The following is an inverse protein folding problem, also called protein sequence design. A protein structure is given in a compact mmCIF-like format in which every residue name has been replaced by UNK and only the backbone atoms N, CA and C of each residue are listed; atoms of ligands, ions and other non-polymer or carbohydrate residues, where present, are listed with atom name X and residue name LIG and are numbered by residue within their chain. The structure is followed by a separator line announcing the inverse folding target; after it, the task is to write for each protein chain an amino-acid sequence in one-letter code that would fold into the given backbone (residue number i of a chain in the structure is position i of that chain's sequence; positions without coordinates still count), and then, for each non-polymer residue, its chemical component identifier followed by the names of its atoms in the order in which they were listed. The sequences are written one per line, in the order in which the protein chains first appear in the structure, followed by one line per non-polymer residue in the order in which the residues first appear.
data_IF_849479537829
#
_entry.id   IF_849479537829
#
_cell.length_a   1.000
_cell.length_b   1.000
_cell.length_c   1.000
_cell.angle_alpha   90.00
_cell.angle_beta   90.00
_cell.angle_gamma   90.00
#
_symmetry.space_group_name_H-M   'P 1'
#
loop_
_entity.id
_entity.type
_entity.pdbx_description
1 polymer ?
#
# COMPACT_ATOMS: atom_id res chain seq x y z
N UNK A 1 -27.26 39.33 10.71
CA UNK A 1 -25.88 38.46 10.06
C UNK A 1 -25.12 37.49 10.94
N UNK A 2 -25.97 36.08 10.63
CA UNK A 2 -24.99 34.65 10.69
C UNK A 2 -25.48 33.99 9.10
N UNK A 3 -24.04 33.46 8.85
CA UNK A 3 -23.91 32.31 8.18
C UNK A 3 -23.08 32.97 6.64
N UNK A 4 -22.11 32.08 6.76
CA UNK A 4 -21.55 31.60 5.72
C UNK A 4 -20.21 30.94 5.89
N UNK A 5 -20.60 29.68 6.99
CA UNK A 5 -19.34 29.19 7.07
C UNK A 5 -19.38 28.13 5.70
N UNK A 6 -18.18 28.39 4.85
CA UNK A 6 -17.63 27.67 4.04
C UNK A 6 -17.49 26.42 4.62
N UNK A 7 -18.73 25.17 3.89
CA UNK A 7 -18.74 23.40 4.04
C UNK A 7 -17.14 23.68 3.04
N UNK A 8 -16.34 23.62 3.73
CA UNK A 8 -15.18 22.56 2.82
C UNK A 8 -15.36 21.55 2.84
N UNK A 9 -15.14 21.27 1.47
CA UNK A 9 -15.54 20.01 0.68
C UNK A 9 -14.69 18.82 1.26
N UNK A 10 -15.54 17.66 1.87
CA UNK A 10 -14.91 16.70 2.48
C UNK A 10 -13.67 16.05 1.70
N UNK A 11 -12.36 16.23 1.55
CA UNK A 11 -11.34 15.72 0.83
C UNK A 11 -10.55 14.61 1.27
N UNK A 12 -10.65 13.42 0.39
CA UNK A 12 -10.01 12.19 0.81
C UNK A 12 -8.44 12.50 1.25
N UNK A 13 -8.25 11.74 2.44
CA UNK A 13 -7.32 12.15 3.36
C UNK A 13 -5.90 11.82 2.38
N UNK A 14 -6.28 11.02 1.42
CA UNK A 14 -4.75 10.20 0.76
C UNK A 14 -4.58 11.23 -0.34
N UNK A 15 -5.60 12.23 -0.54
CA UNK A 15 -5.54 13.53 -1.74
C UNK A 15 -4.79 14.69 -0.88
N UNK A 16 -6.02 14.88 0.32
CA UNK A 16 -5.43 15.82 1.33
C UNK A 16 -3.57 15.95 2.18
N UNK A 17 -3.34 15.02 1.95
CA UNK A 17 -2.04 14.59 2.12
C UNK A 17 -1.33 14.22 1.52
N UNK A 18 -1.19 14.42 0.03
CA UNK A 18 -0.40 13.80 -1.40
C UNK A 18 0.78 15.16 -0.86
N UNK A 19 2.08 14.61 -0.94
CA UNK A 19 3.04 15.57 -1.07
C UNK A 19 2.83 16.20 -2.22
N UNK A 20 3.46 17.63 -2.03
CA UNK A 20 3.82 18.80 -2.80
C UNK A 20 4.65 18.97 -2.80
N UNK A 21 5.94 18.67 -1.90
CA UNK A 21 7.25 19.35 -1.81
C UNK A 21 8.30 17.92 -2.17
N UNK A 22 9.44 18.03 -2.36
CA UNK A 22 10.13 17.33 -2.20
C UNK A 22 10.50 16.64 -0.91
N UNK A 23 10.75 17.60 0.04
CA UNK A 23 10.84 16.90 1.14
C UNK A 23 9.58 16.89 2.25
N UNK A 24 8.43 16.56 1.66
CA UNK A 24 7.30 15.71 1.86
C UNK A 24 6.80 14.21 1.87
N UNK A 25 8.15 13.73 0.89
CA UNK A 25 8.20 12.29 -0.07
C UNK A 25 8.86 12.09 0.56
N UNK A 26 8.13 10.55 1.86
CA UNK A 26 8.56 9.73 2.78
C UNK A 26 9.03 8.19 1.82
N UNK A 27 10.48 7.70 2.31
CA UNK A 27 10.77 6.74 2.08
C UNK A 27 11.22 6.18 0.44
N UNK A 28 11.50 7.43 -0.33
CA UNK A 28 11.55 7.17 -1.60
C UNK A 28 12.92 8.27 -1.72
N UNK A 29 13.94 8.52 -0.80
CA UNK A 29 15.46 9.05 -0.72
C UNK A 29 15.81 8.89 -1.99
N UNK A 30 16.19 7.61 -1.97
CA UNK A 30 17.28 7.69 -3.69
C UNK A 30 16.24 7.51 -4.80
N UNK A 31 15.23 7.77 -5.02
CA UNK A 31 14.51 8.34 -6.07
C UNK A 31 14.61 10.05 -6.54
N UNK A 32 14.59 10.28 -4.75
CA UNK A 32 14.04 11.80 -4.69
C UNK A 32 15.57 12.39 -5.23
N UNK A 33 16.84 11.89 -4.49
CA UNK A 33 18.30 12.24 -4.67
C UNK A 33 18.12 12.17 -6.11
N UNK A 34 18.26 11.31 -6.91
CA UNK A 34 18.20 11.28 -8.37
C UNK A 34 18.23 12.07 -8.92
N UNK A 35 16.33 12.39 -8.97
CA UNK A 35 15.57 13.52 -9.53
C UNK A 35 16.00 14.78 -9.44
N UNK A 36 16.51 15.02 -7.81
CA UNK A 36 17.14 16.59 -7.73
C UNK A 36 18.08 16.63 -7.97
N UNK A 37 19.28 15.61 -8.05
CA UNK A 37 20.53 15.56 -8.77
C UNK A 37 20.52 15.97 -10.34
N UNK A 38 19.36 14.92 -10.91
CA UNK A 38 19.15 15.50 -12.19
C UNK A 38 19.32 16.73 -12.50
N UNK A 39 18.12 17.51 -12.15
CA UNK A 39 17.32 18.70 -12.29
C UNK A 39 18.91 19.95 -12.03
N UNK A 40 19.61 19.49 -10.55
CA UNK A 40 20.64 20.34 -10.68
C UNK A 40 21.83 20.57 -11.42
N UNK A 41 21.90 19.57 -12.35
CA UNK A 41 23.37 19.64 -13.17
C UNK A 41 22.27 19.37 -14.91
N UNK A 42 20.84 20.53 -15.00
CA UNK A 42 20.44 20.26 -16.01
C UNK A 42 20.37 19.31 -16.77
N UNK A 43 20.53 17.51 -16.48
CA UNK A 43 20.22 16.91 -17.07
C UNK A 43 18.79 16.00 -16.98
N UNK A 44 17.97 17.03 -17.36
CA UNK A 44 16.28 16.65 -17.76
C UNK A 44 16.18 15.71 -18.79
N UNK A 45 16.31 14.40 -18.71
CA UNK A 45 15.67 13.42 -19.50
C UNK A 45 14.61 13.63 -19.79
N UNK A 46 14.71 12.97 -21.56
CA UNK A 46 12.84 13.41 -22.48
C UNK A 46 12.24 11.86 -21.64
N UNK A 47 12.34 10.71 -20.84
CA UNK A 47 11.24 10.26 -20.45
C UNK A 47 11.75 9.04 -19.50
N UNK A 48 11.10 9.25 -18.15
CA UNK A 48 11.12 8.48 -16.70
C UNK A 48 10.14 7.73 -16.63
N UNK A 49 10.56 6.34 -16.11
CA UNK A 49 9.74 5.43 -15.51
C UNK A 49 10.00 5.35 -14.51
N UNK A 50 8.52 5.39 -13.90
CA UNK A 50 8.17 4.88 -12.24
C UNK A 50 7.91 3.69 -12.04
N UNK A 51 8.36 2.85 -11.76
CA UNK A 51 8.03 1.58 -11.80
C UNK A 51 8.06 0.95 -10.22
N UNK A 52 6.91 0.53 -9.80
CA UNK A 52 6.53 0.03 -7.93
C UNK A 52 5.32 -0.34 -7.98
N UNK A 53 4.97 -0.96 -6.54
CA UNK A 53 3.59 -1.34 -6.11
C UNK A 53 2.77 -0.14 -5.93
N UNK A 54 1.46 -0.23 -6.30
CA UNK A 54 0.40 0.80 -5.67
C UNK A 54 0.30 1.69 -4.51
N UNK A 55 0.02 3.28 -5.21
CA UNK A 55 -0.18 4.03 -3.45
C UNK A 55 1.58 3.78 -3.13
N UNK A 56 2.68 3.62 -3.77
CA UNK A 56 4.04 4.02 -3.06
C UNK A 56 4.35 5.26 -3.35
N UNK A 57 3.89 6.04 -4.18
CA UNK A 57 3.94 7.74 -4.68
C UNK A 57 4.38 8.23 -5.83
N UNK A 58 4.48 7.14 -6.63
CA UNK A 58 4.43 7.38 -8.17
C UNK A 58 4.08 8.55 -8.77
N UNK A 59 2.89 8.71 -8.88
CA UNK A 59 2.34 9.78 -9.27
C UNK A 59 1.94 11.54 -8.84
N UNK A 60 2.31 11.11 -7.75
CA UNK A 60 2.55 11.81 -6.71
C UNK A 60 4.32 13.07 -6.56
N UNK A 61 5.19 11.96 -6.71
CA UNK A 61 6.48 12.22 -6.88
C UNK A 61 6.74 12.94 -8.88
N UNK A 62 5.94 12.52 -9.58
CA UNK A 62 5.48 12.86 -11.04
C UNK A 62 5.03 14.14 -11.06
N UNK A 63 4.27 14.86 -10.48
CA UNK A 63 3.71 16.20 -10.32
C UNK A 63 4.67 16.78 -9.75
N UNK A 64 5.41 16.44 -8.26
CA UNK A 64 6.84 17.26 -7.71
C UNK A 64 7.48 17.59 -9.23
N UNK A 65 7.99 16.34 -9.94
CA UNK A 65 8.57 16.60 -10.89
C UNK A 65 8.34 17.30 -12.24
N UNK A 66 7.20 17.36 -12.57
CA UNK A 66 6.59 18.39 -13.62
C UNK A 66 6.87 20.02 -13.00
N UNK A 67 6.65 20.06 -11.46
CA UNK A 67 6.47 21.83 -10.85
C UNK A 67 7.77 22.09 -10.97
N UNK A 68 8.71 21.21 -10.98
CA UNK A 68 10.27 21.63 -10.61
C UNK A 68 10.55 21.51 -11.59
N UNK A 69 10.33 21.49 -12.94
CA UNK A 69 10.77 21.77 -14.44
C UNK A 69 9.49 22.73 -14.51
N UNK A 70 8.89 23.80 -14.22
CA UNK A 70 8.85 24.51 -14.31
C UNK A 70 7.48 24.65 -15.19
N UNK A 71 6.75 23.79 -15.08
CA UNK A 71 5.25 23.08 -15.91
C UNK A 71 4.30 23.62 -15.48
N UNK A 72 3.42 24.84 -15.92
CA UNK A 72 2.16 25.03 -15.74
C UNK A 72 1.08 24.26 -16.05
N UNK A 73 -0.37 24.41 -15.30
CA UNK A 73 -1.14 23.06 -15.54
C UNK A 73 -1.35 22.82 -16.70
N UNK A 74 -1.63 23.88 -17.59
CA UNK A 74 -1.95 23.82 -19.24
C UNK A 74 -1.15 23.22 -20.41
N UNK A 75 -0.21 22.98 -19.43
CA UNK A 75 1.48 22.59 -20.21
C UNK A 75 1.49 21.06 -19.57
N UNK A 76 0.44 20.49 -18.82
CA UNK A 76 0.97 19.55 -17.77
C UNK A 76 -0.45 18.27 -18.40
N UNK A 77 -0.18 17.42 -18.55
CA UNK A 77 -1.20 16.62 -19.29
C UNK A 77 -1.05 15.11 -18.32
N UNK A 78 -1.91 14.63 -17.95
CA UNK A 78 -2.08 13.61 -16.77
C UNK A 78 -3.75 12.63 -17.75
N UNK A 79 -2.43 11.42 -17.87
CA UNK A 79 -3.52 10.59 -18.21
C UNK A 79 -3.57 8.73 -17.79
N UNK A 80 -4.76 8.74 -17.34
CA UNK A 80 -4.74 7.36 -16.75
C UNK A 80 -5.27 6.13 -17.23
N UNK A 81 -3.89 5.25 -18.07
CA UNK A 81 -4.10 4.12 -19.23
C UNK A 81 -5.32 3.20 -19.10
N UNK A 82 -5.59 3.09 -17.87
CA UNK A 82 -6.44 2.02 -17.11
C UNK A 82 -8.20 2.57 -17.63
N UNK A 83 -8.07 3.75 -17.63
CA UNK A 83 -9.42 4.71 -18.00
C UNK A 83 -9.48 5.00 -19.08
N UNK A 84 -8.61 5.74 -20.01
CA UNK A 84 -8.31 6.08 -21.17
C UNK A 84 -8.10 4.83 -22.52
N UNK A 85 -8.84 4.02 -22.26
CA UNK A 85 -8.15 2.81 -23.11
C UNK A 85 -8.36 3.24 -24.65
N UNK A 86 -9.20 4.06 -24.92
CA UNK A 86 -9.46 4.47 -26.79
C UNK A 86 -8.09 4.63 -27.31
N UNK A 87 -8.33 4.11 -28.33
CA UNK A 87 -6.95 4.25 -29.63
C UNK A 87 -7.27 5.55 -29.62
N UNK A 88 -8.36 6.57 -29.57
CA UNK A 88 -8.25 7.82 -30.30
C UNK A 88 -7.23 8.41 -28.97
N UNK A 89 -7.03 8.13 -27.76
CA UNK A 89 -6.41 9.18 -26.80
C UNK A 89 -4.84 8.98 -27.63
N UNK A 90 -4.32 7.79 -28.09
CA UNK A 90 -2.80 7.87 -28.23
C UNK A 90 -2.60 8.43 -29.68
N UNK A 91 -3.57 8.36 -30.42
CA UNK A 91 -3.70 9.31 -31.79
C UNK A 91 -3.57 11.13 -31.70
N UNK A 92 -4.45 11.14 -30.50
CA UNK A 92 -4.17 12.81 -29.98
C UNK A 92 -3.60 12.75 -28.97
N UNK A 93 -3.03 12.21 -28.52
CA UNK A 93 -1.40 12.04 -27.45
C UNK A 93 -0.59 12.82 -29.17
N UNK A 94 -0.57 11.99 -29.71
CA UNK A 94 0.97 11.98 -30.43
C UNK A 94 0.27 13.39 -31.46
N UNK A 95 -0.74 13.58 -32.13
CA UNK A 95 -0.38 14.72 -32.81
C UNK A 95 -0.40 16.43 -32.19
N UNK A 96 -1.15 16.32 -30.57
CA UNK A 96 -0.87 16.96 -29.56
C UNK A 96 0.96 17.47 -28.82
N UNK A 97 1.34 15.99 -29.24
CA UNK A 97 3.15 16.50 -28.88
C UNK A 97 3.62 17.13 -29.12
N UNK A 98 3.38 17.01 -30.79
CA UNK A 98 4.48 17.78 -31.95
C UNK A 98 4.21 19.78 -31.30
N UNK A 99 3.40 20.14 -30.52
CA UNK A 99 2.81 21.62 -30.44
C UNK A 99 3.95 22.18 -29.48
N UNK A 100 4.27 23.00 -29.25
CA UNK A 100 5.05 23.73 -28.63
C UNK A 100 4.42 24.19 -27.22
N UNK A 101 5.08 24.38 -26.04
CA UNK A 101 4.23 24.65 -24.94
C UNK A 101 3.63 26.34 -24.67
N UNK A 102 2.76 26.10 -24.05
CA UNK A 102 2.22 27.47 -23.54
C UNK A 102 2.92 28.84 -23.28
N UNK A 103 2.83 27.89 -21.96
CA UNK A 103 3.75 29.14 -21.00
C UNK A 103 4.79 28.55 -20.74
N UNK A 104 4.75 27.30 -20.53
CA UNK A 104 6.54 26.73 -19.67
C UNK A 104 7.40 26.12 -20.30
N UNK A 105 8.84 26.24 -19.88
CA UNK A 105 9.92 25.24 -20.57
C UNK A 105 9.45 23.96 -21.29
N UNK A 106 8.75 23.42 -20.55
CA UNK A 106 8.32 21.65 -21.08
C UNK A 106 6.84 21.61 -21.19
N UNK A 107 6.64 20.87 -21.85
CA UNK A 107 5.33 19.85 -22.17
C UNK A 107 5.31 18.66 -20.91
N UNK A 108 4.53 18.41 -19.98
CA UNK A 108 4.94 16.75 -19.86
C UNK A 108 3.85 16.27 -19.43
N UNK A 109 4.01 14.78 -19.91
CA UNK A 109 2.81 14.27 -20.16
C UNK A 109 3.36 13.09 -18.59
N UNK A 110 2.11 12.93 -17.67
CA UNK A 110 2.13 11.92 -17.13
C UNK A 110 1.35 10.44 -17.25
N UNK A 111 1.76 9.65 -17.68
CA UNK A 111 1.11 8.22 -18.08
C UNK A 111 0.59 7.06 -16.69
N UNK A 112 -0.18 6.89 -15.89
CA UNK A 112 -0.11 6.24 -14.55
C UNK A 112 -1.03 5.51 -15.57
N UNK A 113 -0.58 4.29 -14.59
CA UNK A 113 -0.85 2.66 -15.23
C UNK A 113 -0.66 2.00 -16.80
N UNK A 114 0.39 2.49 -17.27
CA UNK A 114 0.95 2.57 -18.39
C UNK A 114 1.15 0.82 -19.03
N UNK A 115 1.12 0.10 -18.65
CA UNK A 115 0.67 -1.23 -18.62
C UNK A 115 -0.43 -1.92 -18.90
N UNK A 116 -1.56 -0.66 -19.13
CA UNK A 116 -2.99 -0.73 -19.18
C UNK A 116 -3.38 -0.61 -20.77
N UNK A 117 -1.99 0.29 -21.36
CA UNK A 117 -2.04 0.47 -22.60
C UNK A 117 -2.29 -0.38 -23.59
N UNK A 118 -2.51 -0.25 -25.31
CA UNK A 118 -2.57 -1.15 -26.00
C UNK A 118 -1.71 -1.00 -26.74
N UNK A 119 -1.34 -1.82 -27.52
CA UNK A 119 -0.23 -2.31 -28.43
C UNK A 119 0.29 -1.01 -29.24
N UNK A 120 -1.08 -0.67 -30.13
CA UNK A 120 -0.61 0.29 -30.58
C UNK A 120 -0.70 1.69 -30.51
N UNK A 121 -1.19 2.12 -28.95
CA UNK A 121 -0.72 3.01 -28.50
C UNK A 121 0.49 2.99 -27.43
N UNK A 122 0.97 2.08 -27.77
CA UNK A 122 2.58 1.94 -26.79
C UNK A 122 3.18 2.30 -28.62
N UNK A 123 2.82 1.77 -30.18
CA UNK A 123 3.80 2.01 -30.86
C UNK A 123 3.30 3.48 -31.47
N UNK A 124 2.56 3.84 -31.28
CA UNK A 124 2.74 5.43 -31.98
C UNK A 124 3.27 6.56 -30.70
N UNK A 125 3.31 6.05 -29.34
CA UNK A 125 4.42 6.50 -28.27
C UNK A 125 6.21 6.10 -28.74
N UNK A 126 6.58 4.79 -29.34
CA UNK A 126 7.72 4.66 -29.78
C UNK A 126 8.68 6.00 -30.44
N UNK A 127 8.22 6.37 -31.57
CA UNK A 127 8.74 7.01 -32.83
C UNK A 127 8.66 8.21 -32.33
N UNK A 128 8.04 9.09 -30.75
CA UNK A 128 8.43 9.95 -30.04
C UNK A 128 9.43 9.82 -28.75
N UNK A 129 9.64 8.73 -28.37
CA UNK A 129 10.47 8.04 -27.79
C UNK A 129 11.91 8.46 -28.31
N UNK A 130 12.36 7.63 -29.12
CA UNK A 130 13.29 7.42 -29.95
C UNK A 130 13.75 8.95 -30.23
N UNK A 131 12.88 10.15 -31.33
CA UNK A 131 12.92 10.83 -31.22
C UNK A 131 12.39 12.45 -31.07
N UNK A 132 12.37 12.56 -29.36
CA UNK A 132 12.16 12.94 -28.52
C UNK A 132 12.04 14.69 -28.59
N UNK A 133 11.29 15.70 -29.36
CA UNK A 133 11.35 17.14 -29.74
C UNK A 133 11.63 17.50 -27.69
N UNK A 134 12.47 18.33 -27.86
CA UNK A 134 13.41 18.97 -27.15
C UNK A 134 12.61 19.49 -25.61
N UNK A 135 11.29 19.96 -25.90
CA UNK A 135 10.81 20.79 -25.13
C UNK A 135 9.46 19.55 -24.21
N UNK A 136 9.71 18.49 -24.85
CA UNK A 136 8.94 16.91 -24.11
C UNK A 136 9.56 16.15 -22.87
N UNK A 137 8.71 16.02 -22.04
CA UNK A 137 8.97 15.41 -21.07
C UNK A 137 7.77 14.77 -20.71
N UNK A 138 7.72 13.00 -21.02
CA UNK A 138 7.00 11.97 -20.43
C UNK A 138 7.79 11.22 -18.98
N UNK A 139 6.64 11.10 -18.37
CA UNK A 139 6.99 10.50 -16.96
C UNK A 139 5.82 9.47 -16.77
N UNK A 140 6.06 8.13 -16.87
CA UNK A 140 5.53 6.85 -17.09
C UNK A 140 5.54 6.26 -16.52
N UNK A 141 4.30 5.84 -15.41
CA UNK A 141 4.27 5.47 -14.21
C UNK A 141 3.04 3.73 -14.45
N UNK A 142 3.88 2.68 -13.28
CA UNK A 142 3.68 1.45 -14.05
C UNK A 142 3.38 0.42 -12.30
N UNK A 143 2.72 -0.34 -12.29
CA UNK A 143 2.53 -1.17 -10.98
C UNK A 143 3.39 -2.96 -11.58
N UNK A 144 3.36 -2.87 -12.79
CA UNK A 144 3.95 -4.08 -13.48
C UNK A 144 4.82 -3.71 -15.01
N UNK A 145 5.87 -3.72 -14.22
CA UNK A 145 6.79 -3.24 -15.19
C UNK A 145 7.25 -4.24 -15.83
N UNK A 146 7.07 -5.86 -15.91
CA UNK A 146 7.58 -6.80 -16.71
C UNK A 146 6.33 -7.31 -17.55
N UNK A 147 5.30 -6.48 -17.33
CA UNK A 147 3.89 -6.45 -18.81
C UNK A 147 4.55 -5.04 -19.52
N UNK A 148 5.56 -3.91 -19.74
CA UNK A 148 6.08 -3.43 -20.54
C UNK A 148 6.84 -3.79 -21.45
N UNK A 149 6.86 -3.46 -22.97
CA UNK A 149 8.12 -3.82 -23.80
C UNK A 149 9.35 -3.78 -23.70
N UNK A 150 10.47 -4.05 -23.83
CA UNK A 150 11.39 -3.87 -23.33
C UNK A 150 12.30 -2.56 -24.55
N UNK A 151 11.38 -2.35 -25.54
CA UNK A 151 11.54 -1.14 -26.48
C UNK A 151 11.36 0.36 -25.81
N UNK A 152 10.63 -0.04 -24.66
CA UNK A 152 9.95 1.54 -23.57
C UNK A 152 10.96 1.71 -22.66
N UNK A 153 10.91 0.68 -21.79
CA UNK A 153 12.17 0.14 -20.56
C UNK A 153 13.39 1.03 -21.21
N UNK A 154 13.90 0.80 -22.29
CA UNK A 154 15.34 0.84 -22.90
C UNK A 154 15.53 2.44 -23.23
N UNK A 155 14.65 3.14 -23.28
CA UNK A 155 14.29 4.57 -23.65
C UNK A 155 13.90 5.82 -22.25
N UNK A 156 13.74 4.92 -21.11
CA UNK A 156 13.27 5.42 -20.39
C UNK A 156 14.11 5.77 -19.39
N UNK A 157 14.66 6.39 -18.35
CA UNK A 157 15.30 6.35 -17.55
C UNK A 157 14.25 5.83 -16.05
N UNK A 158 14.68 5.05 -15.29
CA UNK A 158 13.98 3.56 -14.56
C UNK A 158 14.35 4.51 -12.82
N UNK A 159 12.92 4.37 -12.65
CA UNK A 159 13.06 5.12 -11.33
C UNK A 159 12.26 3.69 -10.40
N UNK A 160 12.49 2.84 -9.69
CA UNK A 160 12.05 1.71 -8.45
C UNK A 160 12.02 2.21 -7.56
N UNK A 161 10.43 2.63 -7.04
CA UNK A 161 9.93 2.59 -5.62
C UNK A 161 9.47 1.51 -5.26
N UNK A 162 9.98 1.90 -3.80
CA UNK A 162 10.05 0.74 -2.57
C UNK A 162 8.89 0.72 -2.24
N UNK A 163 7.98 -0.64 -1.62
CA UNK A 163 7.13 -0.42 -0.40
C UNK A 163 7.33 0.20 0.68
N UNK A 164 7.00 1.50 0.92
CA UNK A 164 7.00 1.60 2.48
C UNK A 164 7.01 0.58 4.00
N UNK A 165 7.61 0.54 4.94
CA UNK A 165 7.98 -0.49 6.05
C UNK A 165 6.38 -0.05 6.27
N UNK A 166 5.90 -0.97 7.55
CA UNK A 166 4.82 -0.67 8.68
C UNK A 166 5.27 0.66 9.52
N UNK A 167 6.61 0.64 10.20
CA UNK A 167 6.55 1.61 11.40
C UNK A 167 6.58 3.46 10.21
N UNK A 168 6.84 3.06 9.01
CA UNK A 168 6.88 4.68 8.12
C UNK A 168 5.48 4.99 8.07
N UNK A 169 4.60 3.45 8.09
CA UNK A 169 2.88 3.74 7.23
C UNK A 169 2.63 4.43 8.88
N UNK A 170 2.73 3.95 10.04
CA UNK A 170 2.10 3.97 11.30
C UNK A 170 2.51 5.15 11.76
N UNK A 171 4.05 6.29 11.29
CA UNK A 171 4.20 7.14 11.57
C UNK A 171 3.53 8.08 10.44
N UNK A 172 3.22 7.76 10.05
CA UNK A 172 2.26 8.85 8.66
C UNK A 172 0.88 9.01 9.50
N UNK A 173 0.02 8.05 9.59
CA UNK A 173 -1.17 7.27 10.15
C UNK A 173 -1.63 8.31 11.31
N UNK A 174 -0.52 8.63 12.04
CA UNK A 174 -0.54 9.21 13.43
C UNK A 174 -0.08 10.71 13.47
N UNK A 175 0.43 10.60 12.52
CA UNK A 175 0.29 12.43 12.10
C UNK A 175 -0.57 12.92 11.29
N UNK A 176 -1.19 12.14 11.00
CA UNK A 176 -2.11 12.57 9.97
C UNK A 176 -3.85 12.54 10.84
N UNK A 177 -3.61 11.87 11.69
CA UNK A 177 -5.03 11.58 13.00
C UNK A 177 -4.85 12.61 13.55
N UNK A 178 -3.67 13.20 13.97
CA UNK A 178 -3.48 14.28 15.00
C UNK A 178 -3.86 15.51 14.42
N UNK A 179 -3.42 15.68 13.17
CA UNK A 179 -3.62 17.18 12.40
C UNK A 179 -5.07 16.73 12.01
N UNK A 180 -6.04 15.28 11.71
CA UNK A 180 -7.26 15.70 11.75
C UNK A 180 -7.84 16.09 13.09
N UNK A 181 -7.52 16.45 14.33
CA UNK A 181 -7.72 16.41 15.94
C UNK A 181 -8.41 15.12 16.40
N UNK A 182 -7.62 13.61 15.86
CA UNK A 182 -7.53 12.39 16.37
C UNK A 182 -7.03 12.15 17.27
N UNK A 183 -7.05 11.55 18.33
CA UNK A 183 -5.99 10.73 19.43
C UNK A 183 -6.36 9.37 18.81
N UNK A 184 -4.75 8.59 18.35
CA UNK A 184 -4.64 6.95 17.79
C UNK A 184 -3.46 6.90 18.93
N UNK A 185 -4.03 5.52 18.99
CA UNK A 185 -2.53 4.68 19.86
C UNK A 185 -1.98 4.24 19.12
N UNK A 186 -0.81 4.25 19.45
CA UNK A 186 0.48 2.96 18.36
C UNK A 186 0.14 2.09 17.86
N UNK A 187 -0.71 1.34 18.66
CA UNK A 187 -1.34 -0.26 18.57
C UNK A 187 -2.00 0.00 17.51
N UNK A 188 -2.92 0.86 17.40
CA UNK A 188 -4.15 1.23 16.43
C UNK A 188 -3.46 1.98 14.95
N UNK A 189 -2.71 2.65 15.16
CA UNK A 189 -1.46 2.94 13.79
C UNK A 189 -0.81 2.15 13.07
N UNK A 190 -0.37 0.92 14.14
CA UNK A 190 0.40 -0.17 13.50
C UNK A 190 -0.15 -0.82 12.84
N UNK A 191 -2.16 -1.08 13.26
CA UNK A 191 -2.66 -2.03 12.75
C UNK A 191 -3.43 -1.46 11.93
N UNK A 192 -3.43 0.20 11.46
CA UNK A 192 -4.12 0.28 9.79
C UNK A 192 -2.35 0.24 9.11
N UNK A 193 -1.74 0.37 9.57
CA UNK A 193 0.09 0.15 8.51
C UNK A 193 -0.04 -1.49 8.15
N UNK A 194 -0.64 -2.08 8.93
CA UNK A 194 -0.20 -3.80 8.61
C UNK A 194 -1.66 -3.69 7.65
N UNK A 195 -2.23 -3.31 8.11
CA UNK A 195 -3.53 -3.31 6.78
C UNK A 195 -3.43 -2.57 5.69
N UNK A 196 -2.39 -1.24 5.84
CA UNK A 196 -2.40 -0.53 4.74
C UNK A 196 -1.46 -1.43 3.64
N UNK A 197 -0.94 -2.60 4.02
CA UNK A 197 0.31 -3.23 2.80
C UNK A 197 1.51 -2.81 1.86
N UNK A 198 1.68 -1.92 2.73
CA UNK A 198 2.99 -0.87 2.46
C UNK A 198 2.70 0.20 0.81
N UNK A 199 0.85 1.07 1.40
CA UNK A 199 0.34 1.70 0.24
C UNK A 199 0.27 2.82 1.58
N UNK A 200 0.49 3.69 1.16
CA UNK A 200 0.72 5.12 1.85
C UNK A 200 -1.28 5.41 1.40
N UNK A 201 -1.59 5.11 0.16
CA UNK A 201 -3.33 5.32 0.00
C UNK A 201 -3.86 4.28 0.58
N UNK A 202 -3.71 3.50 0.73
CA UNK A 202 -4.44 2.68 1.34
C UNK A 202 -4.42 2.56 3.11
N UNK A 203 -3.53 3.06 4.07
CA UNK A 203 -3.30 3.56 5.05
C UNK A 203 -4.03 4.97 5.27
N UNK A 204 -3.72 5.50 4.26
CA UNK A 204 -4.57 7.11 4.28
C UNK A 204 -6.41 6.43 4.20
N UNK A 205 -7.10 5.30 3.28
CA UNK A 205 -7.97 5.26 3.14
C UNK A 205 -8.50 4.62 4.22
N UNK A 206 -7.75 3.88 5.18
CA UNK A 206 -8.48 2.93 6.30
C UNK A 206 -9.03 4.12 7.26
N UNK A 207 -7.66 4.87 7.64
CA UNK A 207 -7.55 6.14 8.43
C UNK A 207 -8.82 6.86 8.25
N UNK A 208 -9.04 7.43 7.34
CA UNK A 208 -10.04 8.23 6.94
C UNK A 208 -11.20 7.59 6.85
N UNK A 209 -11.54 6.07 6.51
CA UNK A 209 -13.22 5.87 7.18
C UNK A 209 -13.22 5.09 8.67
N UNK A 210 -12.26 4.87 9.29
CA UNK A 210 -12.10 5.00 11.11
C UNK A 210 -12.25 6.17 11.65
N UNK A 211 -11.95 7.61 10.91
CA UNK A 211 -12.23 8.77 11.82
C UNK A 211 -13.60 9.21 11.41
N UNK A 212 -13.78 8.67 10.19
CA UNK A 212 -15.91 8.87 9.98
C UNK A 212 -16.89 8.35 11.03
N UNK A 213 -16.80 7.19 11.60
CA UNK A 213 -17.17 6.31 12.39
C UNK A 213 -16.64 7.03 13.78
N UNK A 214 -15.95 7.59 14.20
CA UNK A 214 -14.79 7.70 15.93
C UNK A 214 -15.91 8.93 16.15
N UNK A 215 -16.85 9.00 16.86
CA UNK A 215 -16.87 9.80 17.35
C UNK A 215 -16.64 10.68 18.97
N UNK A 216 -16.10 10.20 19.60
CA UNK A 216 -15.15 10.41 20.88
C UNK A 216 -13.97 11.14 20.18
N UNK A 217 -13.40 11.02 18.84
CA UNK A 217 -12.45 11.49 18.54
C UNK A 217 -11.17 10.54 18.61
N UNK A 218 -11.35 9.58 19.46
CA UNK A 218 -10.36 8.52 20.08
C UNK A 218 -10.25 7.54 19.01
N UNK A 219 -9.79 6.68 18.13
CA UNK A 219 -9.29 6.00 17.28
C UNK A 219 -8.60 4.81 18.29
N UNK A 220 -9.77 3.73 18.25
CA UNK A 220 -9.60 2.34 18.91
C UNK A 220 -9.38 1.20 17.74
N UNK A 221 -8.51 0.07 18.26
CA UNK A 221 -8.10 -0.88 17.86
C UNK A 221 -10.14 -1.84 17.36
N UNK A 222 -10.95 -1.44 17.82
CA UNK A 222 -11.93 -2.37 17.43
C UNK A 222 -12.35 -1.24 16.39
N UNK A 223 -12.38 -0.05 16.39
CA UNK A 223 -13.05 0.98 14.95
C UNK A 223 -12.13 0.28 13.74
N UNK A 224 -10.88 0.22 13.84
CA UNK A 224 -10.10 -0.04 12.91
C UNK A 224 -10.26 -1.45 12.23
N UNK A 225 -10.65 -2.48 13.13
CA UNK A 225 -10.92 -3.53 12.58
C UNK A 225 -12.30 -3.97 11.94
N UNK A 226 -13.15 -3.22 12.37
CA UNK A 226 -14.68 -2.63 12.47
C UNK A 226 -15.14 -2.52 11.15
N UNK A 227 -13.57 -1.15 10.51
CA UNK A 227 -14.29 -0.58 9.02
C UNK A 227 -13.24 -1.42 8.49
N UNK A 228 -12.60 -2.63 8.80
CA UNK A 228 -11.76 -3.00 7.82
C UNK A 228 -12.16 -4.70 7.51
N UNK A 229 -13.43 -4.47 8.03
CA UNK A 229 -14.26 -5.87 8.11
C UNK A 229 -13.04 -7.13 8.97
N UNK A 230 -12.29 -7.02 9.69
CA UNK A 230 -11.15 -7.67 9.95
C UNK A 230 -11.61 -8.55 11.80
N UNK A 231 -12.19 -9.57 11.40
CA UNK A 231 -12.60 -10.43 12.71
C UNK A 231 -11.36 -9.82 13.88
N UNK A 232 -11.85 -10.09 15.12
CA UNK A 232 -11.81 -9.54 16.34
C UNK A 232 -10.63 -9.72 17.00
N UNK A 233 -9.08 -9.46 17.35
CA UNK A 233 -8.22 -10.14 17.60
C UNK A 233 -8.35 -11.13 18.65
N UNK A 234 -9.30 -11.38 19.62
CA UNK A 234 -8.97 -12.71 20.36
C UNK A 234 -9.61 -13.70 19.57
N UNK A 235 -10.75 -13.56 18.66
CA UNK A 235 -10.78 -14.59 17.25
C UNK A 235 -9.45 -15.49 16.99
N UNK A 236 -8.18 -14.05 16.64
CA UNK A 236 -7.06 -14.59 16.10
C UNK A 236 -5.91 -15.42 16.97
N UNK A 237 -6.30 -14.76 18.44
CA UNK A 237 -5.75 -15.21 19.60
C UNK A 237 -5.99 -16.89 19.88
N UNK A 238 -7.49 -17.15 19.74
CA UNK A 238 -8.15 -18.56 19.70
C UNK A 238 -7.30 -19.68 18.59
N UNK A 239 -6.87 -18.88 17.52
CA UNK A 239 -6.50 -19.69 16.73
C UNK A 239 -5.10 -20.39 17.16
N UNK A 240 -4.32 -19.15 17.41
CA UNK A 240 -2.84 -19.31 18.38
C UNK A 240 -2.80 -20.06 18.95
N UNK A 241 -3.73 -20.48 20.01
CA UNK A 241 -3.92 -20.97 21.43
C UNK A 241 -4.29 -22.46 20.62
N UNK A 242 -5.36 -22.57 19.45
CA UNK A 242 -5.44 -23.95 19.33
C UNK A 242 -4.22 -24.48 18.57
N UNK A 243 -3.60 -24.13 18.23
CA UNK A 243 -2.08 -24.17 17.34
C UNK A 243 -1.25 -25.00 18.82
N UNK A 244 -1.07 -23.93 19.57
CA UNK A 244 0.04 -24.35 20.46
C UNK A 244 -0.79 -25.54 21.54
N UNK A 245 -1.98 -25.40 21.70
CA UNK A 245 -2.65 -26.85 22.59
C UNK A 245 -2.84 -27.91 21.45
N UNK A 246 -2.42 -27.76 20.03
CA UNK A 246 -2.93 -28.76 19.10
C UNK A 246 -4.45 -29.49 19.56
N UNK A 247 -5.56 -28.30 19.47
CA UNK A 247 -6.80 -29.07 19.89
C UNK A 247 -7.91 -28.39 18.11
N UNK A 248 -7.62 -29.05 17.10
CA UNK A 248 -8.32 -28.57 16.13
C UNK A 248 -9.61 -28.33 16.12
N UNK A 249 -10.17 -28.90 17.23
CA UNK A 249 -12.02 -28.49 17.46
C UNK A 249 -11.60 -26.92 17.71
N UNK A 250 -10.62 -26.34 18.64
CA UNK A 250 -10.93 -25.07 19.31
C UNK A 250 -10.73 -23.96 17.93
N UNK A 251 -9.76 -24.50 17.33
CA UNK A 251 -9.25 -23.77 15.48
C UNK A 251 -10.54 -23.47 14.56
N UNK A 252 -10.55 -24.57 14.79
CA UNK A 252 -11.87 -24.71 13.61
C UNK A 252 -13.40 -24.24 14.14
N UNK A 253 -13.81 -24.02 15.23
CA UNK A 253 -14.36 -23.36 16.03
C UNK A 253 -14.39 -21.44 16.12
N UNK A 254 -13.31 -21.22 15.59
CA UNK A 254 -12.96 -20.08 15.87
C UNK A 254 -13.04 -19.42 14.13
N UNK A 255 -12.50 -20.45 13.38
CA UNK A 255 -12.86 -19.88 12.15
C UNK A 255 -13.66 -19.49 11.69
N UNK A 256 -14.96 -20.84 12.27
CA UNK A 256 -16.29 -20.61 11.63
C UNK A 256 -17.22 -19.35 12.64
N UNK A 257 -16.71 -19.05 13.75
CA UNK A 257 -17.24 -17.50 14.12
C UNK A 257 -16.46 -16.04 13.70
N UNK A 258 -15.30 -16.49 13.07
CA UNK A 258 -14.78 -15.20 12.12
C UNK A 258 -15.84 -15.05 10.58
N UNK A 259 -15.69 -16.73 9.96
CA UNK A 259 -17.13 -16.77 9.03
C UNK A 259 -18.57 -15.81 9.36
N UNK A 260 -19.03 -16.57 10.07
CA UNK A 260 -20.35 -15.89 10.68
C UNK A 260 -20.16 -14.54 11.32
N UNK A 261 -19.00 -13.58 11.55
CA UNK A 261 -19.05 -12.56 11.48
C UNK A 261 -19.15 -11.72 10.50
N UNK A 262 -18.74 -12.08 9.72
CA UNK A 262 -18.50 -11.84 8.11
C UNK A 262 -16.94 -11.12 7.52
N UNK A 263 -16.27 -11.68 8.28
CA UNK A 263 -14.49 -11.46 8.69
C UNK A 263 -14.36 -11.77 7.11
N UNK A 264 -13.33 -10.67 7.19
CA UNK A 264 -12.52 -11.14 5.53
C UNK A 264 -11.02 -12.18 6.11
N UNK A 265 -11.09 -13.07 5.44
CA UNK A 265 -10.09 -14.21 5.73
C UNK A 265 -8.68 -14.09 5.18
N UNK A 266 -8.98 -13.65 4.22
CA UNK A 266 -7.24 -12.79 3.82
C UNK A 266 -7.02 -11.77 5.08
N UNK A 267 -7.05 -10.85 5.43
CA UNK A 267 -7.32 -9.99 6.48
C UNK A 267 -6.89 -10.81 7.64
N UNK A 268 -7.51 -11.59 7.81
CA UNK A 268 -7.15 -12.54 9.43
C UNK A 268 -6.44 -13.50 9.37
N UNK A 269 -6.27 -14.07 7.92
CA UNK A 269 -4.59 -15.25 7.86
C UNK A 269 -3.31 -14.02 8.38
N UNK A 270 -3.56 -12.99 7.63
CA UNK A 270 -2.77 -11.85 7.99
C UNK A 270 -2.52 -11.59 9.61
N UNK A 271 -4.03 -11.51 10.04
CA UNK A 271 -3.66 -11.33 11.76
C UNK A 271 -2.92 -12.54 12.79
N UNK A 272 -3.37 -13.72 12.07
CA UNK A 272 -2.70 -14.65 12.39
C UNK A 272 -1.27 -14.95 11.96
N UNK A 273 -0.72 -14.86 11.08
CA UNK A 273 0.37 -14.63 10.77
C UNK A 273 1.37 -13.60 11.46
N UNK A 274 1.04 -12.42 11.20
CA UNK A 274 1.51 -11.33 12.49
C UNK A 274 1.70 -12.01 14.15
N UNK A 275 0.96 -12.30 14.65
CA UNK A 275 0.56 -13.10 15.65
C UNK A 275 1.78 -14.27 15.85
N UNK A 276 1.79 -14.86 15.34
CA UNK A 276 2.67 -16.27 14.93
C UNK A 276 3.70 -15.83 15.07
N UNK A 277 4.30 -14.73 14.22
CA UNK A 277 5.35 -14.17 13.60
C UNK A 277 6.19 -13.99 15.02
N UNK A 278 5.36 -13.08 15.55
CA UNK A 278 6.15 -12.30 17.40
C UNK A 278 5.67 -13.56 18.18
N UNK A 279 5.13 -14.25 18.22
CA UNK A 279 5.29 -15.60 19.26
C UNK A 279 6.41 -16.00 19.12
N UNK A 280 6.97 -15.96 17.84
CA UNK A 280 8.30 -16.84 17.42
C UNK A 280 9.15 -16.01 17.74
N UNK A 281 9.15 -14.86 17.46
CA UNK A 281 10.42 -13.43 17.86
C UNK A 281 10.67 -13.61 19.13
N UNK A 282 9.33 -13.70 20.20
CA UNK A 282 9.53 -12.96 21.42
C UNK A 282 10.47 -14.56 22.21
N UNK A 283 10.65 -15.55 21.62
CA UNK A 283 11.12 -16.70 22.41
C UNK A 283 12.71 -17.19 21.62
N UNK A 284 12.74 -16.16 20.02
CA UNK A 284 13.98 -16.77 19.55
C UNK A 284 15.54 -15.43 19.87
N UNK A 285 14.25 -13.99 19.73
CA UNK A 285 15.13 -12.70 19.78
C UNK A 285 14.50 -12.31 21.53
N UNK A 286 14.88 -12.36 22.44
CA UNK A 286 14.56 -11.54 23.35
C UNK A 286 14.64 -10.18 23.41
N UNK A 287 16.05 -10.08 22.64
CA UNK A 287 16.19 -8.36 22.61
C UNK A 287 15.32 -7.56 21.67
N UNK A 288 14.20 -7.91 21.31
CA UNK A 288 13.64 -7.92 20.58
C UNK A 288 11.54 -7.14 21.49
N UNK A 289 11.90 -7.76 22.35
CA UNK A 289 10.91 -7.89 23.29
C UNK A 289 10.21 -6.72 23.09
N UNK A 290 11.19 -5.13 23.55
CA UNK A 290 11.09 -4.05 23.58
C UNK A 290 10.08 -3.56 22.47
N UNK A 291 10.75 -3.82 20.83
CA UNK A 291 9.53 -3.48 19.59
C UNK A 291 8.80 -3.88 20.21
N UNK A 292 8.29 -5.24 20.19
CA UNK A 292 7.45 -5.90 19.84
C UNK A 292 6.10 -5.28 20.43
N UNK A 293 6.40 -5.36 22.05
CA UNK A 293 5.54 -4.56 22.93
C UNK A 293 4.92 -3.50 22.78
N UNK A 294 5.77 -2.42 22.07
CA UNK A 294 5.62 -1.33 21.11
C UNK A 294 4.28 -1.36 20.17
N UNK A 295 4.46 -2.70 19.22
CA UNK A 295 3.67 -3.06 17.92
C UNK A 295 2.44 -3.05 18.40
N UNK A 296 2.24 -3.95 19.22
CA UNK A 296 0.92 -4.89 19.97
C UNK A 296 -0.12 -3.96 21.05
N UNK A 297 -1.08 -4.30 21.19
CA UNK A 297 -2.03 -3.63 22.22
C UNK A 297 -1.27 -4.81 23.49
N UNK A 298 -1.79 -4.28 24.96
CA UNK A 298 -1.32 -4.61 25.90
C UNK A 298 -1.78 -5.95 26.22
N UNK A 299 -3.12 -6.27 25.56
CA UNK A 299 -3.51 -7.74 25.70
C UNK A 299 -3.00 -8.63 25.33
N UNK A 300 -2.76 -8.30 23.68
CA UNK A 300 -1.97 -9.13 22.91
C UNK A 300 -0.86 -9.36 22.78
N UNK A 301 0.40 -8.53 23.56
CA UNK A 301 1.50 -8.55 23.97
C UNK A 301 1.70 -9.76 25.00
N UNK A 302 0.80 -9.35 26.12
CA UNK A 302 0.55 -10.17 27.17
C UNK A 302 -0.09 -11.80 27.16
N UNK A 303 -0.84 -11.69 25.63
CA UNK A 303 -1.68 -13.30 25.70
C UNK A 303 0.15 -13.45 25.15
N UNK A 304 0.76 -13.62 24.05
CA UNK A 304 1.53 -13.79 23.40
C UNK A 304 3.05 -14.55 24.06
N UNK A 305 3.34 -13.28 25.07
CA UNK A 305 3.85 -14.10 26.39
C UNK A 305 3.73 -15.23 27.04
N UNK A 306 2.48 -15.39 27.09
CA UNK A 306 1.73 -16.84 27.89
C UNK A 306 1.58 -18.05 26.91
N UNK A 307 1.72 -18.09 25.72
CA UNK A 307 1.42 -18.93 24.60
C UNK A 307 2.77 -19.90 25.10
N UNK A 308 2.13 -21.34 24.93
CA UNK A 308 3.49 -22.21 25.23
C UNK A 308 3.86 -22.24 23.69
N UNK A 309 5.06 -23.11 23.88
CA UNK A 309 6.03 -23.29 22.63
C UNK A 309 5.54 -24.03 21.46
N UNK A 310 5.05 -25.20 22.05
CA UNK A 310 4.23 -26.57 21.71
C UNK A 310 3.61 -25.90 20.36
N UNK A 311 3.67 -26.87 19.23
CA UNK A 311 2.57 -25.99 18.04
C UNK A 311 3.06 -24.85 17.08
N UNK A 312 3.85 -23.75 17.51
CA UNK A 312 4.03 -22.33 16.92
C UNK A 312 5.89 -22.69 16.56
N UNK A 313 5.83 -23.36 15.30
CA UNK A 313 7.41 -23.39 15.03
C UNK A 313 7.69 -22.64 13.46
N UNK A 314 8.67 -22.68 13.48
CA UNK A 314 9.04 -22.22 11.72
C UNK A 314 7.97 -22.91 10.75
N UNK A 315 8.13 -24.38 11.01
CA UNK A 315 7.13 -25.30 10.04
C UNK A 315 5.66 -25.14 10.00
N UNK A 316 5.22 -24.33 11.20
CA UNK A 316 3.76 -23.92 10.96
C UNK A 316 3.70 -22.54 10.93
N UNK A 317 4.77 -21.67 10.82
CA UNK A 317 4.70 -20.93 10.38
C UNK A 317 4.71 -20.33 8.67
N UNK A 318 5.79 -21.81 8.00
CA UNK A 318 5.96 -22.07 6.76
C UNK A 318 4.50 -22.29 6.24
N UNK A 319 3.86 -23.44 7.21
CA UNK A 319 2.54 -23.98 6.45
C UNK A 319 1.14 -22.70 6.36
N UNK A 320 1.43 -21.79 7.29
CA UNK A 320 0.47 -20.81 7.24
C UNK A 320 0.62 -19.79 6.02
N UNK A 321 1.73 -19.13 5.53
CA UNK A 321 2.06 -18.60 4.54
C UNK A 321 2.08 -19.40 3.21
N UNK A 322 2.41 -21.03 3.42
CA UNK A 322 1.48 -21.32 1.93
C UNK A 322 0.24 -21.25 1.76
N UNK A 323 -0.55 -21.46 3.02
CA UNK A 323 -2.43 -21.67 2.98
C UNK A 323 -2.96 -19.93 2.98
N UNK A 324 -2.03 -19.20 3.00
CA UNK A 324 -2.07 -17.96 3.24
C UNK A 324 -2.30 -17.55 1.49
N UNK A 325 -2.02 -18.01 0.55
CA UNK A 325 -1.54 -17.81 -0.77
C UNK A 325 -2.88 -18.33 -1.39
N UNK A 326 -3.21 -19.29 -0.68
CA UNK A 326 -4.48 -20.12 -1.33
C UNK A 326 -5.57 -19.43 -0.76
N UNK A 327 -5.76 -18.55 -0.19
CA UNK A 327 -6.87 -17.94 0.56
C UNK A 327 -7.36 -17.28 -0.64
N UNK A 328 -6.75 -16.46 -1.66
CA UNK A 328 -7.32 -15.79 -2.81
C UNK A 328 -7.75 -16.04 -3.82
N UNK A 329 -7.81 -17.63 -3.96
CA UNK A 329 -7.78 -18.17 -5.18
C UNK A 329 -8.63 -19.53 -5.04
N UNK A 330 -9.63 -19.52 -3.28
CA UNK A 330 -10.02 -20.56 -3.39
C UNK A 330 -11.58 -20.06 -3.42
N UNK A 331 -12.38 -21.25 -4.06
CA UNK A 331 -14.03 -20.57 -4.58
C UNK A 331 -14.45 -20.51 -2.49
N UNK A 332 -13.81 -21.31 -1.45
CA UNK A 332 -14.43 -20.65 -0.06
C UNK A 332 -13.28 -20.53 0.58
N UNK A 333 -13.38 -18.76 0.76
CA UNK A 333 -11.91 -18.54 1.44
C UNK A 333 -11.52 -18.77 2.50
N UNK A 334 -12.61 -19.50 3.77
CA UNK A 334 -11.59 -19.95 4.97
C UNK A 334 -11.17 -21.38 4.82
N UNK A 335 -11.45 -22.27 3.59
CA UNK A 335 -11.04 -23.30 3.67
C UNK A 335 -9.51 -23.79 3.57
N UNK A 336 -8.66 -22.76 3.30
CA UNK A 336 -7.40 -23.22 3.53
C UNK A 336 -6.85 -22.58 4.77
N UNK A 337 -7.34 -22.18 5.75
CA UNK A 337 -7.39 -21.65 6.81
C UNK A 337 -7.70 -23.18 8.05
N UNK A 338 -8.94 -23.67 7.68
CA UNK A 338 -9.73 -24.56 8.25
C UNK A 338 -7.78 -26.13 7.50
N UNK A 339 -7.92 -26.02 6.65
CA UNK A 339 -6.87 -27.39 5.88
C UNK A 339 -5.10 -26.57 7.11
N UNK A 340 -4.99 -25.57 7.43
CA UNK A 340 -3.80 -25.59 7.98
C UNK A 340 -3.90 -25.97 9.23
N UNK A 341 -4.92 -25.18 10.18
CA UNK A 341 -5.02 -25.75 11.37
C UNK A 341 -5.06 -27.04 11.89
N UNK A 342 -5.89 -27.67 10.71
CA UNK A 342 -6.05 -29.43 10.79
C UNK A 342 -4.87 -30.10 10.78
N UNK A 343 -3.87 -29.67 9.40
CA UNK A 343 -2.61 -30.02 8.96
C UNK A 343 -1.89 -29.89 10.53
N UNK A 344 -2.04 -28.83 11.14
CA UNK A 344 -0.54 -28.77 12.08
C UNK A 344 -0.95 -29.78 12.95
N UNK A 345 -2.40 -29.35 13.73
CA UNK A 345 -2.73 -29.91 14.63
C UNK A 345 -2.53 -31.45 14.68
N UNK A 346 -2.86 -32.09 13.60
CA UNK A 346 -2.91 -33.53 13.13
C UNK A 346 -1.87 -34.09 13.08
N UNK A 347 -0.64 -33.88 11.98
CA UNK A 347 0.65 -34.75 12.08
C UNK A 347 1.43 -34.70 12.84
N UNK A 348 1.18 -33.97 14.29
CA UNK A 348 2.02 -34.80 15.21
C UNK A 348 1.14 -35.19 16.38
N UNK A 349 -0.05 -36.00 15.99
CA UNK A 349 -0.51 -37.00 16.58
C UNK A 349 -0.15 -39.04 15.92
N UNK A 350 1.04 -38.81 15.39
CA UNK A 350 2.03 -39.67 14.81
C UNK A 350 3.32 -39.67 15.22
#
# INVERSE_FOLDING_TARGET
MKSKEKQEGFSALYRKYRPREWDEVVGQEHVVDALQGALALGRVSHAYLFAGARGTGKTSVARILARALKTAEIDLYEIDAASSRKIDDARELRDTVLSLPFESPYKVYILDEVHMLTKEAFNALLKTLEEPPPHIVFILATTEIDKLPETIVSRCELHSFRKPNQKMLAEIVSRAAKKEGYDISRASAELIALLGDGSFRDAYGILQKTITISADKKISEEEVLRVTGAPKGDIANRIIQSLAERNTEKGLSAIAEAVAAHGDMKIFAKLILQKMRFALLLRIAPEMEKEIARELSESDFAFLKKIPANGLTSQTLLTFLEYYDLIGRSHISHLPLELAVIKVCETAKK
#
